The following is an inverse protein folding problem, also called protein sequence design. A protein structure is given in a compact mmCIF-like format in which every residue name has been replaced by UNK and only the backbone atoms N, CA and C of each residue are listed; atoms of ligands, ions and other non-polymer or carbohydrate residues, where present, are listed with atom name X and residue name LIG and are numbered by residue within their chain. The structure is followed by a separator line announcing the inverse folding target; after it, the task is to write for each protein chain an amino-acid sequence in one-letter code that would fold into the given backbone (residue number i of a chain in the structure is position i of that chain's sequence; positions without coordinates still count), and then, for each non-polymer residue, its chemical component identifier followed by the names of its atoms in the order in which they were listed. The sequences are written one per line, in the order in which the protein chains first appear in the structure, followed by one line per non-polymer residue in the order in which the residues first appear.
data_IF_179488259097
#
_entry.id   IF_179488259097
#
_cell.length_a   1.000
_cell.length_b   1.000
_cell.length_c   1.000
_cell.angle_alpha   90.00
_cell.angle_beta   90.00
_cell.angle_gamma   90.00
#
_symmetry.space_group_name_H-M   'P 1'
#
loop_
_entity.id
_entity.type
_entity.pdbx_description
1 polymer ?
#
# COMPACT_ATOMS: atom_id res chain seq x y z
N UNK A 1 4.64 -13.51 6.82
CA UNK A 1 5.89 -13.85 6.82
C UNK A 1 6.19 -14.06 5.26
N UNK A 2 7.05 -14.73 4.66
CA UNK A 2 7.86 -14.87 3.10
C UNK A 2 7.87 -16.11 3.28
N UNK A 3 7.86 -16.66 2.21
CA UNK A 3 8.42 -18.27 1.71
C UNK A 3 9.45 -18.30 0.72
N UNK A 4 11.11 -18.68 1.24
CA UNK A 4 11.84 -18.51 0.27
C UNK A 4 12.44 -19.74 -0.10
N UNK A 5 12.45 -20.07 -1.28
CA UNK A 5 13.01 -21.59 -1.95
C UNK A 5 14.13 -21.38 -2.87
N UNK A 6 14.91 -21.82 -2.37
CA UNK A 6 16.48 -21.79 -3.22
C UNK A 6 16.38 -23.43 -3.88
N UNK A 7 16.40 -23.50 -5.35
CA UNK A 7 16.77 -24.32 -6.50
C UNK A 7 18.28 -24.65 -6.96
N UNK A 8 19.03 -26.18 -6.36
CA UNK A 8 20.38 -25.74 -6.31
C UNK A 8 20.51 -27.56 -7.09
N UNK A 9 21.70 -27.65 -7.49
CA UNK A 9 22.30 -29.19 -8.40
C UNK A 9 22.87 -28.63 -9.96
N UNK A 10 22.61 -29.66 -10.55
CA UNK A 10 23.19 -29.60 -11.72
C UNK A 10 22.24 -29.49 -13.00
N UNK A 11 21.69 -28.97 -13.70
CA UNK A 11 20.68 -28.34 -15.01
C UNK A 11 20.16 -29.86 -15.55
N UNK A 12 20.98 -30.81 -15.86
CA UNK A 12 20.80 -31.75 -16.48
C UNK A 12 19.57 -32.93 -15.47
N UNK A 13 19.99 -32.73 -14.43
CA UNK A 13 19.32 -33.32 -13.20
C UNK A 13 17.75 -32.64 -12.35
N UNK A 14 17.10 -33.34 -12.06
CA UNK A 14 15.85 -32.69 -10.97
C UNK A 14 16.52 -31.61 -10.16
N UNK A 15 16.04 -30.27 -10.00
CA UNK A 15 16.49 -29.65 -8.92
C UNK A 15 16.37 -30.19 -7.36
N UNK A 16 17.57 -29.77 -6.40
CA UNK A 16 16.81 -29.95 -4.94
C UNK A 16 16.82 -29.00 -4.63
N UNK A 17 15.36 -28.56 -3.39
CA UNK A 17 15.05 -27.54 -3.36
C UNK A 17 14.90 -27.45 -1.24
N UNK A 18 15.62 -26.02 -1.46
CA UNK A 18 16.10 -25.84 -0.01
C UNK A 18 14.89 -24.69 0.20
N UNK A 19 14.16 -24.69 1.46
CA UNK A 19 12.62 -24.47 1.92
C UNK A 19 12.83 -23.72 3.08
N UNK A 20 12.68 -21.97 2.88
CA UNK A 20 12.62 -21.71 4.65
C UNK A 20 11.89 -20.32 4.53
N UNK A 21 10.78 -20.73 6.03
CA UNK A 21 10.16 -19.65 6.19
C UNK A 21 10.57 -18.33 6.82
N UNK A 22 10.56 -17.07 6.95
CA UNK A 22 11.09 -16.03 7.18
C UNK A 22 10.13 -14.94 8.00
N UNK A 23 9.93 -14.40 8.92
CA UNK A 23 9.17 -13.44 9.48
C UNK A 23 9.40 -12.07 8.96
N UNK A 24 8.62 -10.82 8.39
CA UNK A 24 8.75 -9.80 7.82
C UNK A 24 9.46 -8.41 8.34
N UNK A 25 10.04 -8.90 9.57
CA UNK A 25 11.10 -8.01 10.24
C UNK A 25 12.11 -7.68 9.69
N UNK A 26 12.60 -6.56 9.85
CA UNK A 26 14.16 -6.30 8.97
C UNK A 26 15.24 -7.10 9.38
N UNK A 27 15.09 -7.53 10.70
CA UNK A 27 16.22 -8.39 11.15
C UNK A 27 16.33 -9.86 10.29
N UNK A 28 15.11 -10.42 10.29
CA UNK A 28 15.18 -11.40 9.49
C UNK A 28 15.07 -11.57 8.08
N UNK A 29 15.08 -10.20 7.31
CA UNK A 29 15.05 -10.37 6.24
C UNK A 29 16.26 -9.95 5.58
N UNK A 30 17.44 -9.78 6.86
CA UNK A 30 18.99 -9.68 6.80
C UNK A 30 18.86 -10.91 6.89
N UNK A 31 18.39 -12.09 7.94
CA UNK A 31 19.26 -13.39 7.87
C UNK A 31 18.68 -14.21 6.85
N UNK A 32 17.42 -13.95 5.84
CA UNK A 32 17.21 -14.20 4.49
C UNK A 32 18.44 -13.99 3.31
N UNK A 33 18.29 -12.73 3.48
CA UNK A 33 20.00 -12.08 3.01
C UNK A 33 20.94 -12.83 3.22
N UNK A 34 21.37 -13.50 4.16
CA UNK A 34 22.87 -14.41 4.69
C UNK A 34 22.40 -15.58 4.33
N UNK A 35 21.32 -16.33 4.60
CA UNK A 35 21.10 -17.64 4.27
C UNK A 35 21.07 -17.58 2.64
N UNK A 36 20.77 -16.66 1.70
CA UNK A 36 21.05 -16.56 0.53
C UNK A 36 22.96 -16.70 -0.19
N UNK A 37 23.41 -15.78 0.34
CA UNK A 37 24.46 -15.62 0.54
C UNK A 37 25.17 -17.20 0.30
N UNK A 38 25.23 -17.20 1.64
CA UNK A 38 25.75 -19.09 1.95
C UNK A 38 25.71 -20.05 0.96
N UNK A 39 24.41 -20.27 0.11
CA UNK A 39 24.53 -20.94 -1.08
C UNK A 39 24.67 -20.18 -2.10
N UNK A 40 25.22 -19.10 -2.42
CA UNK A 40 26.19 -18.57 -3.49
C UNK A 40 24.67 -17.99 -4.62
N UNK A 41 24.02 -17.59 -4.17
CA UNK A 41 22.70 -17.27 -5.30
C UNK A 41 23.39 -16.01 -5.69
N UNK A 42 22.95 -15.57 -6.70
CA UNK A 42 22.81 -14.32 -7.52
C UNK A 42 22.35 -13.79 -8.04
N UNK A 43 21.07 -14.20 -8.16
CA UNK A 43 19.76 -13.69 -8.53
C UNK A 43 18.55 -14.15 -7.93
N UNK A 44 17.44 -13.45 -7.70
CA UNK A 44 16.12 -13.61 -6.63
C UNK A 44 15.51 -13.34 -7.42
N UNK A 45 14.07 -14.37 -8.18
CA UNK A 45 12.96 -14.26 -8.21
C UNK A 45 11.54 -14.21 -7.19
N UNK A 46 10.88 -12.39 -7.42
CA UNK A 46 9.76 -12.74 -6.15
C UNK A 46 8.75 -12.86 -7.16
N UNK A 47 7.58 -13.26 -6.40
CA UNK A 47 6.17 -12.71 -7.31
C UNK A 47 5.69 -11.12 -6.76
N UNK A 48 5.48 -10.44 -7.97
CA UNK A 48 5.09 -9.04 -7.93
C UNK A 48 3.44 -8.96 -7.00
N UNK A 49 3.16 -10.20 -6.19
CA UNK A 49 1.69 -9.85 -5.51
C UNK A 49 1.47 -8.73 -4.57
N UNK A 50 1.15 -7.11 -5.35
CA UNK A 50 0.78 -6.05 -4.68
C UNK A 50 2.29 -5.45 -4.25
N UNK A 51 2.21 -4.75 -2.98
CA UNK A 51 2.89 -4.00 -2.76
C UNK A 51 4.32 -4.79 -1.66
N UNK A 52 4.26 -6.10 -0.94
CA UNK A 52 4.90 -6.47 -0.35
C UNK A 52 6.50 -6.65 -0.70
N UNK A 53 6.51 -6.93 -2.34
CA UNK A 53 7.44 -6.83 -2.57
C UNK A 53 8.36 -6.03 -2.01
N UNK A 54 8.59 -4.47 -1.95
CA UNK A 54 9.17 -3.17 -1.90
C UNK A 54 10.19 -3.62 -0.31
N UNK A 55 9.78 -3.89 0.14
CA UNK A 55 10.60 -3.75 1.97
C UNK A 55 11.76 -4.90 1.53
N UNK A 56 11.38 -6.30 1.07
CA UNK A 56 12.19 -6.89 0.10
C UNK A 56 13.19 -6.81 -0.89
N UNK A 57 12.70 -6.67 -1.24
CA UNK A 57 13.51 -5.85 -2.70
C UNK A 57 14.56 -4.82 -2.04
N UNK A 58 14.02 -3.35 -1.47
CA UNK A 58 15.01 -2.50 -0.66
C UNK A 58 16.13 -2.78 0.28
N UNK A 59 16.14 -4.46 0.70
CA UNK A 59 17.21 -5.11 1.85
C UNK A 59 17.94 -6.38 0.75
N UNK A 60 17.24 -6.64 -0.66
CA UNK A 60 18.18 -7.59 -1.21
C UNK A 60 19.16 -6.76 -2.51
N UNK A 61 18.27 -5.60 -2.77
CA UNK A 61 18.90 -4.79 -4.61
C UNK A 61 20.45 -4.06 -4.10
N UNK A 62 20.81 -4.34 -3.06
CA UNK A 62 22.55 -4.07 -3.08
C UNK A 62 23.38 -5.32 -3.45
N UNK A 63 22.74 -6.59 -3.02
CA UNK A 63 23.19 -7.83 -3.19
C UNK A 63 23.13 -8.92 -4.50
N UNK A 64 22.12 -9.09 -4.45
CA UNK A 64 21.34 -9.85 -5.57
C UNK A 64 20.73 -9.18 -6.86
N UNK A 65 20.44 -9.49 -8.03
CA UNK A 65 19.99 -9.27 -9.17
C UNK A 65 18.71 -9.71 -9.37
N UNK A 66 17.39 -8.84 -8.61
CA UNK A 66 16.18 -9.43 -8.04
C UNK A 66 14.95 -9.08 -9.70
N UNK A 67 14.46 -10.36 -9.80
CA UNK A 67 13.78 -10.32 -10.94
C UNK A 67 12.13 -10.40 -10.13
N UNK A 68 11.48 -9.63 -10.97
CA UNK A 68 9.84 -9.26 -10.43
C UNK A 68 8.90 -9.94 -11.48
N UNK A 69 8.53 -11.47 -11.03
CA UNK A 69 7.92 -12.59 -11.88
C UNK A 69 6.08 -11.82 -11.74
N UNK A 70 5.84 -11.67 -12.62
CA UNK A 70 4.61 -11.38 -13.06
C UNK A 70 3.95 -12.63 -13.09
N UNK A 71 2.48 -12.77 -11.76
CA UNK A 71 2.08 -14.06 -11.41
C UNK A 71 0.78 -14.20 -12.53
N UNK A 72 0.79 -13.06 -13.66
CA UNK A 72 -0.13 -13.51 -14.50
C UNK A 72 0.38 -14.35 -15.49
N UNK A 73 1.83 -14.46 -15.38
CA UNK A 73 2.59 -15.11 -16.86
C UNK A 73 3.26 -16.57 -15.72
N UNK A 74 3.08 -16.64 -14.77
CA UNK A 74 3.76 -17.85 -14.00
C UNK A 74 2.23 -18.75 -13.88
N UNK A 75 1.00 -18.09 -14.18
CA UNK A 75 -0.38 -19.33 -14.10
C UNK A 75 0.03 -20.24 -15.32
N UNK A 76 0.20 -21.76 -14.57
CA UNK A 76 -0.02 -22.80 -15.18
C UNK A 76 0.58 -24.30 -14.11
N UNK A 77 -1.00 -24.21 -12.91
CA UNK A 77 -0.82 -25.73 -13.06
C UNK A 77 -2.36 -25.72 -12.73
N UNK A 78 -3.32 -26.33 -13.31
CA UNK A 78 -4.19 -26.62 -12.51
C UNK A 78 -5.05 -27.22 -11.64
N UNK A 79 -5.19 -27.38 -10.45
CA UNK A 79 -5.06 -27.99 -9.00
C UNK A 79 -4.54 -27.06 -7.48
N UNK A 80 -4.86 -27.73 -6.49
CA UNK A 80 -4.85 -27.42 -5.26
C UNK A 80 -3.12 -26.39 -5.06
N UNK A 81 -3.52 -24.46 -5.01
CA UNK A 81 -2.59 -24.12 -5.06
C UNK A 81 -1.94 -23.92 -3.79
N UNK A 82 -0.43 -24.39 -3.55
CA UNK A 82 -0.21 -24.12 -1.74
C UNK A 82 1.04 -23.39 -2.13
N UNK A 83 1.41 -22.76 -1.09
CA UNK A 83 2.61 -21.62 -1.33
C UNK A 83 3.92 -22.60 -1.50
N UNK A 84 4.22 -23.17 -1.13
CA UNK A 84 5.25 -24.00 -1.39
C UNK A 84 5.43 -24.99 -2.66
N UNK A 85 4.38 -25.13 -2.83
CA UNK A 85 4.36 -25.70 -4.58
C UNK A 85 4.75 -24.34 -5.37
N UNK A 86 4.20 -23.21 -4.86
CA UNK A 86 4.33 -21.94 -6.30
C UNK A 86 5.80 -21.73 -6.10
N UNK A 87 6.08 -21.46 -4.83
CA UNK A 87 7.32 -21.01 -4.62
C UNK A 87 8.94 -22.22 -5.31
N UNK A 88 8.23 -23.32 -4.89
CA UNK A 88 9.38 -24.52 -6.12
C UNK A 88 9.26 -23.91 -7.07
N UNK A 89 7.18 -23.99 -8.27
CA UNK A 89 7.63 -23.53 -9.76
C UNK A 89 8.22 -22.45 -9.38
N UNK A 90 7.86 -21.36 -9.20
CA UNK A 90 8.75 -19.88 -9.01
C UNK A 90 10.21 -20.49 -9.35
N UNK A 91 10.93 -21.34 -8.63
CA UNK A 91 12.57 -21.16 -8.30
C UNK A 91 12.90 -21.85 -9.54
N UNK A 92 11.77 -23.25 -10.03
CA UNK A 92 12.47 -23.86 -11.43
C UNK A 92 12.44 -23.18 -12.66
N UNK A 93 11.25 -22.35 -12.90
CA UNK A 93 11.09 -21.33 -13.88
C UNK A 93 11.94 -20.52 -13.90
N UNK A 94 12.41 -19.74 -12.67
CA UNK A 94 13.75 -18.79 -12.33
C UNK A 94 14.80 -19.62 -12.93
N UNK A 95 15.12 -20.76 -12.40
CA UNK A 95 16.49 -21.61 -12.74
C UNK A 95 16.77 -21.77 -14.36
N UNK A 96 15.77 -22.37 -15.13
CA UNK A 96 15.64 -22.46 -16.42
C UNK A 96 15.53 -21.24 -17.48
N UNK A 97 15.12 -19.68 -16.64
CA UNK A 97 15.37 -18.69 -17.59
C UNK A 97 14.13 -18.24 -18.33
N UNK A 98 13.31 -19.46 -17.79
CA UNK A 98 11.65 -19.16 -18.47
C UNK A 98 10.72 -18.08 -18.07
N UNK A 99 11.36 -17.12 -16.62
CA UNK A 99 10.83 -15.90 -16.15
C UNK A 99 11.17 -14.92 -16.88
N UNK A 100 10.12 -14.22 -17.64
CA UNK A 100 10.70 -12.58 -17.98
C UNK A 100 10.07 -11.96 -16.21
N UNK A 101 11.33 -10.86 -16.09
CA UNK A 101 10.99 -9.89 -15.03
C UNK A 101 10.24 -8.55 -15.34
N UNK A 102 9.38 -8.08 -14.66
CA UNK A 102 9.07 -7.38 -14.72
C UNK A 102 9.81 -5.83 -14.60
N UNK A 103 9.46 -4.43 -15.43
CA UNK A 103 10.69 -3.58 -15.60
C UNK A 103 10.73 -2.59 -13.85
N UNK A 104 11.31 -2.64 -13.20
CA UNK A 104 11.59 -1.36 -11.95
C UNK A 104 12.40 -0.97 -12.03
N UNK A 105 11.70 0.44 -12.24
CA UNK A 105 12.17 2.02 -12.06
C UNK A 105 13.94 2.03 -10.88
N UNK A 106 14.77 2.66 -11.77
CA UNK A 106 15.82 2.90 -10.92
C UNK A 106 15.28 3.76 -9.56
N UNK A 107 16.08 3.53 -8.32
CA UNK A 107 15.63 3.81 -7.03
C UNK A 107 15.16 5.43 -6.79
N UNK A 108 15.74 6.45 -7.24
CA UNK A 108 15.27 7.65 -7.84
C UNK A 108 14.12 7.83 -8.37
N UNK A 109 13.90 7.07 -9.52
CA UNK A 109 12.22 7.39 -10.16
C UNK A 109 11.59 6.88 -9.45
N UNK A 110 11.90 5.22 -8.37
CA UNK A 110 11.29 4.95 -7.38
C UNK A 110 10.47 5.87 -6.34
N UNK A 111 11.61 6.37 -6.13
CA UNK A 111 11.24 7.38 -4.75
C UNK A 111 10.54 8.58 -4.60
N UNK A 112 10.77 8.80 -6.43
CA UNK A 112 9.98 10.64 -6.68
C UNK A 112 8.29 9.81 -7.24
N UNK A 113 8.42 8.49 -7.52
CA UNK A 113 6.75 7.95 -7.84
C UNK A 113 5.89 7.66 -6.66
N UNK A 114 7.02 7.63 -5.22
CA UNK A 114 6.35 7.27 -4.15
C UNK A 114 5.91 8.20 -3.44
N UNK A 115 6.64 9.66 -3.49
CA UNK A 115 6.12 11.02 -3.13
C UNK A 115 4.66 11.54 -3.87
N UNK A 116 5.00 11.35 -5.19
CA UNK A 116 3.80 11.42 -6.15
C UNK A 116 2.79 10.83 -5.33
N UNK A 117 2.79 9.41 -5.36
CA UNK A 117 1.78 8.99 -4.89
C UNK A 117 1.06 9.12 -3.73
N UNK A 118 2.29 9.83 -2.86
CA UNK A 118 1.93 10.21 -1.25
C UNK A 118 0.78 11.59 -1.44
N UNK A 119 1.62 12.58 -2.06
CA UNK A 119 1.20 13.78 -2.88
C UNK A 119 -0.47 13.50 -3.23
N UNK A 120 -1.06 12.51 -3.91
CA UNK A 120 -1.92 12.43 -5.02
C UNK A 120 -2.88 11.86 -3.38
N UNK A 121 -2.37 10.98 -2.94
CA UNK A 121 -3.43 10.48 -1.38
C UNK A 121 -3.99 12.11 -0.70
N UNK A 122 -3.06 12.60 -0.25
CA UNK A 122 -3.01 13.47 0.49
C UNK A 122 -3.94 14.64 0.09
N UNK A 123 -4.07 14.94 -1.19
CA UNK A 123 -5.12 15.76 -1.97
C UNK A 123 -6.42 15.17 -2.17
N UNK A 124 -6.61 13.91 -2.51
CA UNK A 124 -7.75 13.18 -2.36
C UNK A 124 -8.15 13.21 -0.66
N UNK A 125 -7.84 13.24 0.27
CA UNK A 125 -8.20 12.85 1.37
C UNK A 125 -8.68 14.17 1.50
N UNK A 126 -8.03 15.83 1.50
CA UNK A 126 -8.12 16.93 1.70
C UNK A 126 -9.84 17.22 1.34
N UNK A 127 -9.81 17.13 -0.52
CA UNK A 127 -10.58 16.97 -1.02
C UNK A 127 -12.37 16.33 -0.52
N UNK A 128 -11.51 15.17 -0.03
CA UNK A 128 -12.98 14.30 0.75
C UNK A 128 -13.44 14.75 2.15
N UNK A 129 -12.65 15.51 2.85
CA UNK A 129 -12.77 16.61 3.73
C UNK A 129 -13.79 17.60 3.89
N UNK A 130 -13.05 18.16 2.74
CA UNK A 130 -14.15 19.23 2.13
C UNK A 130 -15.17 18.44 2.14
N UNK A 131 -15.31 17.65 0.94
CA UNK A 131 -16.90 17.59 0.51
C UNK A 131 -17.71 17.04 2.08
N UNK A 132 -16.69 16.36 2.64
CA UNK A 132 -17.48 16.01 4.11
C UNK A 132 -18.14 17.20 4.30
N UNK A 133 -17.46 18.32 4.68
CA UNK A 133 -17.93 19.65 5.58
C UNK A 133 -19.07 20.25 4.75
N UNK A 134 -18.92 20.54 3.29
CA UNK A 134 -19.75 20.69 2.64
C UNK A 134 -21.10 19.92 2.85
N UNK A 135 -21.22 18.66 2.42
CA UNK A 135 -22.57 17.81 2.95
C UNK A 135 -22.58 17.89 4.37
N UNK A 136 -22.13 18.27 4.98
CA UNK A 136 -22.42 18.30 6.86
C UNK A 136 -23.30 19.77 6.97
N UNK A 137 -22.41 20.73 6.24
CA UNK A 137 -23.11 22.50 6.30
C UNK A 137 -24.24 22.59 5.15
N UNK A 138 -24.12 21.85 4.04
CA UNK A 138 -25.11 22.14 3.01
C UNK A 138 -26.30 21.93 3.72
N UNK A 139 -26.92 21.58 4.99
CA UNK A 139 -28.31 21.84 5.51
C UNK A 139 -28.66 22.67 5.72
N UNK A 140 -27.70 23.71 5.51
CA UNK A 140 -27.99 25.26 6.08
C UNK A 140 -27.66 26.24 4.91
N UNK A 141 -29.12 26.35 4.70
CA UNK A 141 -29.18 27.34 3.41
C UNK A 141 -29.02 28.81 4.06
N UNK A 142 -28.27 29.51 3.52
CA UNK A 142 -27.49 30.84 3.60
C UNK A 142 -28.85 31.59 4.05
N UNK A 143 -29.95 31.24 3.95
CA UNK A 143 -31.10 31.78 4.03
C UNK A 143 -31.64 32.08 5.65
N UNK A 144 -31.06 31.31 6.09
CA UNK A 144 -32.10 30.79 7.69
C UNK A 144 -30.85 31.55 8.59
N UNK A 145 -29.73 32.23 8.67
CA UNK A 145 -28.77 33.08 9.06
C UNK A 145 -29.59 34.35 9.27
N UNK A 146 -29.73 35.09 8.15
CA UNK A 146 -30.75 36.26 8.21
C UNK A 146 -32.14 36.60 9.19
N UNK A 147 -32.59 35.01 9.46
CA UNK A 147 -33.88 35.40 9.89
C UNK A 147 -33.74 35.47 11.28
N UNK A 148 -32.51 34.74 11.97
CA UNK A 148 -32.24 34.50 13.28
C UNK A 148 -31.89 36.16 13.84
N UNK A 149 -30.98 36.94 13.34
CA UNK A 149 -30.94 38.42 13.81
C UNK A 149 -32.24 38.62 13.37
N UNK A 150 -32.90 38.99 12.69
CA UNK A 150 -34.02 40.04 12.80
C UNK A 150 -35.21 39.43 13.92
N UNK A 151 -34.75 38.29 14.33
CA UNK A 151 -35.93 38.15 15.65
C UNK A 151 -35.76 38.40 17.08
N UNK A 152 -34.58 39.66 17.18
CA UNK A 152 -34.35 40.50 18.20
C UNK A 152 -35.62 41.86 18.25
N UNK A 153 -36.49 41.44 18.27
CA UNK A 153 -37.38 42.50 18.93
C UNK A 153 -37.22 42.90 21.09
N UNK A 154 -36.35 43.76 20.98
CA UNK A 154 -36.32 44.22 22.54
C UNK A 154 -37.29 44.18 23.36
N UNK A 155 -37.71 43.24 23.71
CA UNK A 155 -38.85 42.97 24.92
C UNK A 155 -38.14 44.09 26.12
N UNK A 156 -38.40 45.51 26.03
CA UNK A 156 -38.48 46.64 27.33
C UNK A 156 -39.52 46.16 27.86
N UNK A 157 -39.53 45.84 29.02
CA UNK A 157 -40.52 46.12 30.30
C UNK A 157 -41.55 47.12 29.86
N UNK A 158 -42.91 46.98 29.65
CA UNK A 158 -44.15 48.09 30.18
C UNK A 158 -43.85 48.88 30.88
N UNK A 159 -43.60 49.21 31.53
CA UNK A 159 -43.94 50.79 33.22
C UNK A 159 -45.13 51.17 32.82
N UNK A 160 -46.16 50.57 33.49
CA UNK A 160 -47.47 51.27 33.51
C UNK A 160 -47.51 52.41 33.91
N UNK A 161 -47.68 53.67 33.26
CA UNK A 161 -47.57 55.07 33.71
C UNK A 161 -48.83 55.49 33.43
N UNK A 162 -50.05 55.34 34.25
CA UNK A 162 -51.44 56.08 34.24
C UNK A 162 -50.71 57.49 35.01
N UNK A 163 -50.95 58.31 33.88
CA UNK A 163 -51.02 59.58 33.83
C UNK A 163 -52.01 60.57 33.69
N UNK A 164 -52.52 61.08 34.46
CA UNK A 164 -53.58 61.68 34.63
C UNK A 164 -54.46 62.51 33.45
N UNK A 165 -55.73 62.47 32.92
CA UNK A 165 -56.05 63.49 31.94
C UNK A 165 -56.57 64.90 32.33
N UNK A 166 -55.35 65.57 32.20
CA UNK A 166 -56.66 67.31 32.11
C UNK A 166 -57.83 67.80 31.67
N UNK A 167 -58.49 68.00 32.17
CA UNK A 167 -59.24 69.06 31.94
C UNK A 167 -59.52 69.92 33.21
#
# INVERSE_FOLDING_TARGET
MILACIAHGPLDKPPKFEIRKFPTMTNDLRKLSEWLKEYGVTAVAMESTGIYWKPIFNILEDDFDIVLANAQHIKNVPGRKTDVKDCQWIAHLFRNGLISGSFIPPRDIRELRDLTRTRKKLVGAMASEKNREQIGFGGCEHQDLVSCLKGFRSVLPRHDLRAHGER
#
